data_IF_314293600042
#
_entry.id   IF_314293600042
#
_cell.length_a   1.000
_cell.length_b   1.000
_cell.length_c   1.000
_cell.angle_alpha   90.00
_cell.angle_beta   90.00
_cell.angle_gamma   90.00
#
_symmetry.space_group_name_H-M   'P 1'
#
loop_
_entity.id
_entity.type
_entity.pdbx_description
1 polymer ?
#
# COMPACT_ATOMS: atom_id res chain seq x y z
N UNK A 1 8.50 12.06 -6.32
CA UNK A 1 7.08 12.31 -6.68
C UNK A 1 6.73 13.68 -7.63
N UNK A 2 7.20 13.07 -8.33
CA UNK A 2 6.36 14.50 -9.50
C UNK A 2 5.11 13.74 -10.47
N UNK A 3 4.58 12.76 -10.27
CA UNK A 3 3.56 12.72 -10.68
C UNK A 3 2.07 12.31 -9.70
N UNK A 4 1.29 13.21 -9.98
CA UNK A 4 0.08 12.92 -8.81
C UNK A 4 -0.52 11.61 -9.33
N UNK A 5 -1.13 11.22 -8.39
CA UNK A 5 -2.04 9.58 -7.97
C UNK A 5 -3.31 9.69 -9.04
N UNK A 6 -3.86 10.65 -8.95
CA UNK A 6 -4.89 10.93 -10.51
C UNK A 6 -4.20 10.79 -11.89
N UNK A 7 -2.87 11.11 -11.82
CA UNK A 7 -2.53 11.27 -13.88
C UNK A 7 -1.72 9.94 -13.66
N UNK A 8 -1.61 9.44 -13.15
CA UNK A 8 -1.10 7.62 -13.23
C UNK A 8 -2.60 6.87 -13.16
N UNK A 9 -4.07 6.75 -12.40
CA UNK A 9 -4.92 6.33 -12.62
C UNK A 9 -5.52 6.94 -14.35
N UNK A 10 -5.29 7.64 -14.23
CA UNK A 10 -5.83 8.84 -16.07
C UNK A 10 -4.84 7.92 -16.69
N UNK A 11 -3.59 7.42 -17.23
CA UNK A 11 -2.38 6.80 -17.49
C UNK A 11 -2.78 5.62 -18.19
N UNK A 12 -3.26 4.98 -16.38
CA UNK A 12 -3.38 3.41 -16.73
C UNK A 12 -5.34 3.11 -17.18
N UNK A 13 -5.93 4.07 -16.93
CA UNK A 13 -7.20 4.27 -17.56
C UNK A 13 -7.12 4.19 -19.22
N UNK A 14 -5.92 5.20 -19.49
CA UNK A 14 -6.26 5.19 -21.17
C UNK A 14 -5.41 4.00 -21.78
N UNK A 15 -4.52 3.86 -20.92
CA UNK A 15 -3.93 2.22 -21.19
C UNK A 15 -5.06 0.94 -21.28
N UNK A 16 -5.84 0.60 -20.72
CA UNK A 16 -6.95 -0.08 -20.38
C UNK A 16 -8.20 0.12 -21.75
N UNK A 17 -8.27 1.13 -21.93
CA UNK A 17 -9.20 1.53 -22.89
C UNK A 17 -8.64 0.94 -24.28
N UNK A 18 -6.92 1.89 -24.76
CA UNK A 18 -6.44 1.32 -25.82
C UNK A 18 -6.54 -0.33 -25.84
N UNK A 19 -6.11 -1.00 -24.59
CA UNK A 19 -5.96 -2.49 -25.14
C UNK A 19 -6.68 -3.85 -25.24
N UNK A 20 -8.11 -3.06 -24.32
CA UNK A 20 -9.45 -3.30 -23.84
C UNK A 20 -8.97 -4.97 -23.66
N UNK A 21 -7.74 -5.35 -23.08
CA UNK A 21 -7.30 -5.97 -22.05
C UNK A 21 -7.68 -5.89 -20.37
N UNK A 22 -7.91 -4.98 -20.21
CA UNK A 22 -8.33 -4.83 -19.07
C UNK A 22 -10.11 -4.31 -18.59
N UNK A 23 -10.60 -4.06 -17.64
CA UNK A 23 -11.93 -3.61 -17.75
C UNK A 23 -11.44 -2.08 -17.37
N UNK A 24 -12.58 -1.20 -17.57
CA UNK A 24 -11.88 0.29 -17.54
C UNK A 24 -12.99 1.01 -16.69
N UNK A 25 -13.58 0.23 -15.37
CA UNK A 25 -14.37 0.54 -14.26
C UNK A 25 -15.09 -0.87 -13.85
N UNK A 26 -15.80 -0.16 -12.82
CA UNK A 26 -17.10 -1.33 -11.84
C UNK A 26 -16.48 -2.43 -11.44
N UNK A 27 -17.41 -3.13 -10.62
CA UNK A 27 -17.15 -4.43 -9.98
C UNK A 27 -16.43 -5.23 -10.64
N UNK A 28 -17.61 -5.25 -11.52
CA UNK A 28 -18.00 -7.00 -12.26
C UNK A 28 -18.40 -6.80 -13.64
N UNK A 29 -18.03 -7.53 -14.55
CA UNK A 29 -18.67 -7.42 -15.85
C UNK A 29 -19.96 -7.66 -16.30
N UNK A 30 -20.55 -7.10 -17.11
CA UNK A 30 -22.67 -7.13 -17.25
C UNK A 30 -22.84 -8.50 -17.05
N UNK A 31 -22.25 -9.22 -17.54
CA UNK A 31 -22.51 -10.57 -17.76
C UNK A 31 -22.35 -10.99 -16.63
N UNK A 32 -21.95 -10.40 -15.35
CA UNK A 32 -21.20 -11.51 -14.17
C UNK A 32 -22.32 -12.29 -13.47
N UNK A 33 -23.48 -11.82 -13.16
CA UNK A 33 -24.72 -12.94 -12.54
C UNK A 33 -24.79 -14.13 -13.35
N UNK A 34 -24.61 -14.35 -14.60
CA UNK A 34 -24.51 -15.66 -15.89
C UNK A 34 -23.49 -16.49 -15.24
N UNK A 35 -22.06 -15.93 -14.91
CA UNK A 35 -20.97 -16.36 -14.89
C UNK A 35 -20.69 -17.84 -13.97
N UNK A 36 -20.03 -19.18 -13.81
CA UNK A 36 -19.92 -19.82 -12.85
C UNK A 36 -18.89 -18.95 -12.16
N UNK A 37 -18.58 -19.73 -10.51
CA UNK A 37 -17.95 -19.48 -9.23
C UNK A 37 -16.83 -18.73 -9.63
N UNK A 38 -15.93 -19.86 -10.75
CA UNK A 38 -14.15 -19.45 -10.53
C UNK A 38 -14.64 -18.22 -11.56
N UNK A 39 -15.24 -18.13 -12.57
CA UNK A 39 -15.60 -17.28 -13.61
C UNK A 39 -15.82 -15.48 -13.03
N UNK A 40 -16.41 -16.45 -11.84
CA UNK A 40 -17.24 -14.61 -10.90
C UNK A 40 -15.96 -14.38 -10.72
N UNK A 41 -14.93 -15.02 -9.86
CA UNK A 41 -13.49 -15.10 -9.02
C UNK A 41 -12.62 -13.79 -9.51
N UNK A 42 -12.56 -14.55 -11.16
CA UNK A 42 -11.60 -13.87 -11.82
C UNK A 42 -12.30 -13.07 -12.67
N UNK A 43 -13.39 -12.22 -12.70
CA UNK A 43 -13.80 -11.48 -13.47
C UNK A 43 -13.54 -10.18 -12.12
N UNK A 44 -14.04 -10.28 -10.88
CA UNK A 44 -13.59 -9.41 -10.15
C UNK A 44 -12.30 -8.86 -9.77
N UNK A 45 -11.34 -9.92 -10.02
CA UNK A 45 -9.71 -10.45 -10.02
C UNK A 45 -9.09 -9.11 -11.10
N UNK A 46 -9.99 -9.40 -12.33
CA UNK A 46 -9.42 -8.47 -13.09
C UNK A 46 -9.80 -6.95 -13.14
N UNK A 47 -11.16 -6.56 -12.46
CA UNK A 47 -11.39 -5.28 -11.93
C UNK A 47 -11.00 -4.72 -11.08
N UNK A 48 -9.94 -5.28 -10.14
CA UNK A 48 -9.32 -5.16 -9.31
C UNK A 48 -7.93 -4.97 -9.55
N UNK A 49 -7.32 -5.30 -10.32
CA UNK A 49 -6.22 -5.47 -10.86
C UNK A 49 -5.73 -3.96 -11.18
N UNK A 50 -6.28 -2.72 -12.53
CA UNK A 50 -6.06 -1.66 -12.56
C UNK A 50 -5.38 -0.69 -11.21
N UNK A 51 -6.69 -0.50 -10.40
CA UNK A 51 -6.78 0.35 -9.43
C UNK A 51 -5.58 -0.13 -8.58
N UNK A 52 -5.23 -1.46 -8.13
CA UNK A 52 -4.18 -2.02 -7.51
C UNK A 52 -2.73 -1.51 -8.01
N UNK A 53 -2.46 -2.18 -8.49
CA UNK A 53 -1.57 -1.17 -9.85
C UNK A 53 -1.16 -0.14 -10.08
N UNK A 54 -2.36 0.70 -10.20
CA UNK A 54 -1.78 2.48 -9.60
C UNK A 54 -1.67 2.98 -8.29
N UNK A 55 -2.30 1.80 -7.33
CA UNK A 55 -1.78 2.24 -6.17
C UNK A 55 -0.85 1.93 -5.58
N UNK A 56 -0.46 0.46 -6.08
CA UNK A 56 0.91 -0.17 -5.53
C UNK A 56 1.98 0.61 -5.80
N UNK A 57 2.20 1.45 -7.14
CA UNK A 57 2.81 1.62 -7.76
C UNK A 57 3.37 3.26 -7.03
N UNK A 58 2.52 3.81 -6.65
CA UNK A 58 2.33 5.19 -6.10
C UNK A 58 3.00 4.73 -4.46
N UNK A 59 2.75 3.58 -3.60
CA UNK A 59 3.15 3.25 -2.43
C UNK A 59 4.21 2.79 -2.58
N UNK A 60 5.27 1.75 -3.53
CA UNK A 60 6.34 1.67 -4.15
C UNK A 60 7.55 2.48 -3.93
N UNK A 61 7.25 3.95 -4.41
CA UNK A 61 7.98 4.93 -4.98
C UNK A 61 7.90 4.87 -3.86
N UNK A 62 7.52 5.76 -2.61
CA UNK A 62 7.43 6.15 -1.59
C UNK A 62 8.16 5.65 -0.39
N UNK A 63 8.13 4.15 -0.57
CA UNK A 63 8.73 2.96 0.22
C UNK A 63 10.26 2.78 -0.16
N UNK A 64 10.28 2.96 -1.58
CA UNK A 64 11.88 2.95 -2.16
C UNK A 64 12.39 3.97 -1.79
N UNK A 65 11.71 5.14 -1.92
CA UNK A 65 13.03 6.51 -1.46
C UNK A 65 13.23 6.24 -0.07
N UNK A 66 12.50 6.23 1.08
CA UNK A 66 12.23 5.78 2.44
C UNK A 66 13.29 4.94 2.80
N UNK A 67 13.84 3.87 2.00
CA UNK A 67 14.80 2.74 2.29
C UNK A 67 15.75 3.27 1.87
N UNK A 68 16.04 3.86 0.81
CA UNK A 68 17.47 3.94 0.66
C UNK A 68 17.91 5.23 1.20
N UNK A 69 16.62 6.36 2.05
CA UNK A 69 17.56 7.49 3.18
C UNK A 69 17.49 6.37 4.13
N UNK A 70 17.48 5.12 4.63
CA UNK A 70 17.41 4.51 6.11
C UNK A 70 18.72 3.60 6.05
N UNK A 71 19.21 3.19 4.55
CA UNK A 71 19.90 2.35 4.19
C UNK A 71 21.17 3.80 4.51
N UNK A 72 21.19 4.50 3.70
CA UNK A 72 22.17 5.61 3.57
C UNK A 72 23.01 5.73 5.04
N UNK A 73 21.77 6.10 5.99
CA UNK A 73 22.10 6.25 7.74
C UNK A 73 22.79 5.21 7.99
N UNK A 74 21.95 3.89 7.84
CA UNK A 74 22.85 2.77 8.73
C UNK A 74 24.36 2.57 8.17
N UNK A 75 24.45 2.39 6.63
CA UNK A 75 26.08 2.58 6.36
C UNK A 75 26.52 3.29 6.86
N UNK A 76 26.48 4.37 7.50
CA UNK A 76 27.48 5.89 8.36
C UNK A 76 27.66 4.77 9.68
N UNK A 77 27.14 4.11 10.37
CA UNK A 77 27.23 3.39 11.68
C UNK A 77 28.55 2.95 11.43
N UNK A 78 28.94 3.01 12.72
CA UNK A 78 30.48 2.78 13.14
C UNK A 78 30.39 0.86 13.10
N UNK A 79 29.76 0.15 13.76
CA UNK A 79 29.74 -1.15 13.45
C UNK A 79 29.61 -1.55 12.01
N UNK A 80 29.09 -0.84 11.34
CA UNK A 80 29.20 -1.30 9.59
C UNK A 80 30.45 -0.93 9.13
N UNK A 81 31.30 0.31 9.23
CA UNK A 81 32.40 0.53 9.09
C UNK A 81 33.86 -0.72 9.95
N UNK A 82 33.20 -1.04 10.84
CA UNK A 82 33.99 -1.92 11.54
C UNK A 82 33.72 -3.48 11.21
N UNK A 83 32.47 -4.00 10.35
CA UNK A 83 32.33 -5.16 9.95
C UNK A 83 32.97 -5.29 8.11
N UNK A 84 33.26 -3.74 8.02
CA UNK A 84 34.06 -3.58 6.15
C UNK A 84 35.59 -3.42 6.41
N UNK A 85 36.20 -3.34 7.56
CA UNK A 85 37.08 -3.41 7.73
C UNK A 85 37.96 -4.59 8.26
N UNK A 86 37.21 -5.51 8.88
CA UNK A 86 37.05 -6.69 9.03
C UNK A 86 36.82 -7.90 8.01
N UNK A 87 36.96 -7.16 6.61
CA UNK A 87 36.91 -7.79 5.43
C UNK A 87 35.83 -8.58 5.35
N UNK A 88 34.69 -8.15 5.86
CA UNK A 88 33.43 -8.81 5.43
C UNK A 88 32.87 -8.68 3.88
N UNK A 89 32.42 -9.49 2.89
CA UNK A 89 32.07 -8.51 1.78
C UNK A 89 30.92 -7.73 1.57
N UNK A 90 30.88 -6.85 0.81
CA UNK A 90 30.09 -5.94 0.77
C UNK A 90 28.31 -6.41 0.89
N UNK A 91 28.03 -7.28 0.09
CA UNK A 91 26.87 -7.79 0.18
C UNK A 91 26.55 -8.49 1.29
N UNK A 92 27.47 -9.05 2.21
CA UNK A 92 27.02 -9.83 3.12
C UNK A 92 26.68 -8.50 4.60
N UNK A 93 27.39 -7.33 4.24
CA UNK A 93 27.35 -6.07 5.43
C UNK A 93 25.83 -5.65 4.98
N UNK A 94 25.45 -4.93 3.48
CA UNK A 94 24.42 -4.82 3.17
C UNK A 94 23.23 -5.87 3.79
N UNK A 95 22.91 -7.16 3.34
CA UNK A 95 22.22 -7.58 3.59
C UNK A 95 21.65 -8.34 4.92
N UNK A 96 22.85 -8.44 5.66
CA UNK A 96 23.05 -8.85 6.93
C UNK A 96 22.72 -8.19 8.28
N UNK A 97 23.35 -7.29 7.80
CA UNK A 97 23.61 -6.05 8.96
C UNK A 97 22.81 -4.53 8.82
N UNK A 98 23.26 -4.47 7.30
CA UNK A 98 22.90 -2.64 7.68
C UNK A 98 20.49 -2.93 7.28
N UNK A 99 20.61 -3.72 6.18
CA UNK A 99 19.11 -4.06 6.00
C UNK A 99 17.95 -4.22 7.15
N UNK A 100 19.12 -5.28 7.84
CA UNK A 100 17.57 -5.44 9.37
C UNK A 100 17.36 -4.34 10.17
N UNK A 101 18.64 -3.27 10.29
CA UNK A 101 18.06 -2.14 10.98
C UNK A 101 17.75 -0.80 10.29
N UNK A 102 17.55 -0.97 8.53
CA UNK A 102 17.36 -0.17 8.23
C UNK A 102 15.62 -0.33 7.56
N UNK A 103 15.19 -1.67 7.82
CA UNK A 103 13.70 -2.26 7.70
C UNK A 103 12.42 -1.67 8.35
N UNK A 104 13.10 -1.45 9.99
CA UNK A 104 12.44 -1.17 11.28
C UNK A 104 11.26 0.16 10.61
N UNK A 105 12.00 1.15 10.24
CA UNK A 105 10.56 2.38 9.99
C UNK A 105 9.75 1.68 8.77
N UNK A 106 10.22 1.31 7.90
CA UNK A 106 9.37 0.63 6.87
C UNK A 106 8.33 -0.08 7.25
N UNK A 107 8.32 -0.59 8.03
CA UNK A 107 7.42 -2.07 8.78
C UNK A 107 6.23 -0.84 8.93
N UNK A 108 6.50 0.10 10.03
CA UNK A 108 5.23 1.13 10.68
C UNK A 108 5.01 1.75 9.63
N UNK A 109 5.78 2.60 8.19
CA UNK A 109 5.17 2.88 7.42
C UNK A 109 3.79 1.89 6.58
N UNK A 110 4.56 0.96 6.52
CA UNK A 110 3.83 -0.54 5.60
C UNK A 110 2.30 -0.75 6.69
N UNK A 111 2.13 -0.27 8.04
CA UNK A 111 0.52 -0.65 8.54
C UNK A 111 -0.30 0.60 8.33
N UNK A 112 0.71 1.57 7.92
CA UNK A 112 -0.15 2.96 7.62
C UNK A 112 -0.67 3.09 6.04
N UNK A 113 0.36 2.32 5.07
CA UNK A 113 -0.28 2.58 3.95
C UNK A 113 -0.67 1.24 3.74
N UNK A 114 -0.98 0.14 4.54
CA UNK A 114 -2.54 -0.67 4.55
C UNK A 114 -3.35 -0.40 4.66
N UNK A 115 -3.88 0.40 5.55
CA UNK A 115 -4.71 1.18 5.77
C UNK A 115 -5.71 1.99 4.88
N UNK A 116 -3.95 2.93 4.43
CA UNK A 116 -4.63 4.05 3.59
C UNK A 116 -4.85 3.29 1.86
N UNK A 117 -4.28 2.10 1.95
CA UNK A 117 -4.84 1.40 0.30
C UNK A 117 -6.62 1.18 0.79
N UNK A 118 -6.68 0.65 2.12
CA UNK A 118 -8.39 0.04 1.95
C UNK A 118 -9.37 1.57 2.34
N UNK A 119 -8.86 2.82 2.70
CA UNK A 119 -9.70 3.44 3.07
C UNK A 119 -9.40 5.04 2.45
N UNK A 120 -8.37 5.37 1.42
CA UNK A 120 -7.63 6.68 1.20
C UNK A 120 -8.08 6.51 -0.36
N UNK A 121 -8.25 5.67 -1.02
CA UNK A 121 -7.85 6.16 -2.36
C UNK A 121 -8.99 6.81 -3.24
N UNK A 122 -9.61 7.58 -2.73
CA UNK A 122 -11.16 8.49 -3.15
C UNK A 122 -10.97 8.94 -4.53
N UNK A 123 -9.84 10.28 -4.70
CA UNK A 123 -9.77 10.59 -6.35
C UNK A 123 -9.60 8.96 -7.20
N UNK A 124 -8.56 8.34 -7.23
CA UNK A 124 -8.27 7.29 -7.64
C UNK A 124 -9.39 6.66 -7.92
N UNK A 125 -10.27 5.97 -7.43
CA UNK A 125 -11.44 4.88 -7.16
C UNK A 125 -12.51 5.81 -8.19
N UNK A 126 -12.41 7.24 -7.99
CA UNK A 126 -13.15 7.81 -8.68
C UNK A 126 -13.23 8.26 -9.93
N UNK A 127 -11.55 8.17 -10.38
CA UNK A 127 -11.30 8.38 -11.58
C UNK A 127 -11.40 6.61 -12.48
N UNK A 128 -11.22 5.98 -11.78
CA UNK A 128 -11.35 4.24 -12.10
C UNK A 128 -12.98 3.90 -12.18
N UNK A 129 -13.41 5.08 -11.48
CA UNK A 129 -14.71 4.75 -11.62
C UNK A 129 -15.42 3.00 -10.98
N UNK A 130 -14.34 2.96 -9.89
CA UNK A 130 -14.27 1.93 -9.13
C UNK A 130 -15.14 2.18 -7.50
N UNK A 131 -15.90 1.65 -7.16
CA UNK A 131 -16.69 1.95 -5.99
C UNK A 131 -15.68 1.23 -4.65
N UNK A 132 -15.18 2.10 -4.24
CA UNK A 132 -14.20 2.00 -2.83
C UNK A 132 -15.17 2.29 -1.74
N UNK A 133 -14.32 2.53 -0.32
CA UNK A 133 -14.33 2.84 0.92
C UNK A 133 -14.11 4.28 0.71
N UNK A 134 -13.13 4.76 0.33
CA UNK A 134 -12.65 6.19 -0.12
C UNK A 134 -13.67 6.97 -1.43
N UNK A 135 -14.47 6.31 -2.29
CA UNK A 135 -15.25 7.28 -2.86
C UNK A 135 -16.52 6.97 -2.07
N UNK A 136 -16.98 6.24 -1.49
CA UNK A 136 -17.93 6.25 -0.58
C UNK A 136 -18.04 7.16 0.28
N UNK A 137 -17.10 7.49 1.41
CA UNK A 137 -16.61 8.34 2.19
C UNK A 137 -16.62 9.84 1.99
N UNK A 138 -16.22 10.49 0.19
CA UNK A 138 -16.24 11.11 -0.57
C UNK A 138 -17.29 11.47 -1.14
N UNK A 139 -18.31 10.44 -1.04
CA UNK A 139 -19.70 10.80 -1.54
C UNK A 139 -20.50 11.46 -0.61
N UNK A 140 -20.64 10.65 0.29
CA UNK A 140 -21.08 10.82 1.49
C UNK A 140 -21.52 12.25 2.06
N UNK A 141 -20.18 12.38 1.91
CA UNK A 141 -19.67 13.81 2.88
C UNK A 141 -20.19 15.37 1.96
N UNK A 142 -20.43 14.77 0.38
CA UNK A 142 -20.99 15.62 -0.61
C UNK A 142 -22.15 15.56 -0.12
N UNK A 143 -23.01 14.31 -0.10
CA UNK A 143 -24.67 14.48 0.48
C UNK A 143 -25.20 15.32 1.89
N UNK A 144 -23.82 15.35 2.33
CA UNK A 144 -24.13 15.91 3.72
C UNK A 144 -24.62 14.47 4.74
N UNK A 145 -24.56 13.39 4.22
CA UNK A 145 -24.85 12.81 4.92
C UNK A 145 -23.96 11.68 5.93
N UNK A 146 -24.40 12.46 7.56
CA UNK A 146 -23.67 12.42 8.43
C UNK A 146 -23.47 10.96 9.08
N UNK A 147 -24.76 10.15 8.96
CA UNK A 147 -24.29 8.97 9.05
C UNK A 147 -23.65 7.98 8.41
N UNK A 148 -23.36 7.99 7.37
CA UNK A 148 -22.85 7.05 6.40
C UNK A 148 -21.26 7.93 6.49
N UNK A 149 -21.17 9.24 6.94
CA UNK A 149 -19.68 9.88 6.60
C UNK A 149 -19.37 8.98 8.03
N UNK A 150 -19.88 9.14 9.40
CA UNK A 150 -18.97 8.49 10.17
C UNK A 150 -19.07 6.87 10.58
N UNK A 151 -19.82 6.22 9.72
CA UNK A 151 -19.82 4.99 9.67
C UNK A 151 -18.20 4.29 8.69
N UNK A 152 -18.12 5.38 7.71
CA UNK A 152 -17.12 5.15 6.98
C UNK A 152 -15.63 5.09 7.50
N UNK A 153 -15.74 6.74 8.01
CA UNK A 153 -15.18 7.10 9.03
C UNK A 153 -14.29 5.82 10.32
N UNK A 154 -15.33 5.45 10.67
CA UNK A 154 -15.03 4.42 11.61
C UNK A 154 -14.54 2.92 11.12
N UNK A 155 -15.11 2.48 9.79
CA UNK A 155 -14.67 1.47 9.23
C UNK A 155 -12.93 1.91 8.81
N UNK A 156 -12.84 3.06 8.47
CA UNK A 156 -10.98 3.36 8.10
C UNK A 156 -10.39 3.73 9.23
N UNK A 157 -10.95 3.90 10.07
CA UNK A 157 -10.27 3.79 11.73
C UNK A 157 -9.70 2.31 12.20
N UNK A 158 -11.04 1.75 12.21
CA UNK A 158 -11.06 0.17 12.72
C UNK A 158 -9.65 -0.67 11.63
N UNK A 159 -9.65 -0.09 9.91
CA UNK A 159 -8.55 -0.68 9.73
C UNK A 159 -7.02 -0.16 9.44
N UNK A 160 -6.90 1.05 10.58
CA UNK A 160 -5.75 2.01 10.54
C UNK A 160 -5.01 0.99 11.87
N UNK A 161 -6.04 0.81 13.02
CA UNK A 161 -5.56 -0.17 13.46
C UNK A 161 -5.16 -1.46 13.45
N UNK A 162 -6.42 -2.18 12.81
CA UNK A 162 -5.72 -3.62 12.11
C UNK A 162 -4.17 -3.29 11.19
N UNK A 163 -3.96 -2.15 10.36
CA UNK A 163 -2.51 -2.11 9.57
C UNK A 163 -1.83 -2.00 10.76
N UNK A 164 -1.57 -1.09 11.75
CA UNK A 164 -0.87 -0.53 12.87
C UNK A 164 -0.42 -2.38 13.49
N UNK A 165 -1.52 -2.69 14.03
CA UNK A 165 -1.17 -4.16 14.84
C UNK A 165 -0.19 -5.00 13.98
N UNK A 166 -1.04 -5.47 12.55
CA UNK A 166 0.37 -6.10 11.56
C UNK A 166 1.61 -6.09 11.25
N UNK A 167 1.67 -4.36 11.55
CA UNK A 167 3.31 -3.74 11.17
C UNK A 167 3.86 -3.88 12.76
N UNK A 168 3.29 -3.72 13.47
CA UNK A 168 3.82 -3.83 15.28
C UNK A 168 4.44 -5.66 15.10
N UNK A 169 3.79 -6.89 14.76
CA UNK A 169 3.59 -7.77 14.95
C UNK A 169 4.76 -8.08 13.63
N UNK A 170 5.07 -7.82 12.48
CA UNK A 170 6.05 -7.88 11.33
C UNK A 170 7.43 -7.15 12.42
N UNK A 171 7.14 -5.97 13.06
CA UNK A 171 8.51 -5.11 13.75
C UNK A 171 8.97 -6.63 15.04
N UNK A 172 8.33 -7.00 15.34
CA UNK A 172 8.24 -7.89 16.71
C UNK A 172 9.29 -9.36 15.81
N UNK A 173 8.76 -9.49 14.56
CA UNK A 173 9.49 -10.77 13.45
C UNK A 173 11.13 -9.90 13.25
N UNK A 174 10.98 -9.10 12.63
CA UNK A 174 12.40 -8.38 12.30
C UNK A 174 13.05 -8.13 13.09
N UNK A 175 13.18 -7.75 13.91
CA UNK A 175 13.72 -7.57 15.20
C UNK A 175 13.33 -8.07 16.61
N UNK A 176 13.56 -9.20 17.36
CA UNK A 176 13.30 -9.52 18.33
C UNK A 176 13.83 -8.86 19.74
N UNK A 177 14.93 -7.82 19.15
CA UNK A 177 15.32 -6.78 20.72
C UNK A 177 14.22 -5.79 20.95
N UNK A 178 13.37 -5.58 20.00
CA UNK A 178 11.91 -4.35 20.43
C UNK A 178 10.72 -5.76 21.25
N UNK A 179 11.68 -4.76 22.68
CA UNK A 179 10.68 -5.55 23.62
C UNK A 179 9.28 -4.68 23.65
N UNK A 180 8.17 -5.29 23.31
CA UNK A 180 6.92 -4.65 23.67
C UNK A 180 6.86 -3.93 24.78
N UNK A 181 7.26 -2.84 25.20
CA UNK A 181 7.15 -2.27 26.69
C UNK A 181 5.57 -2.22 26.88
N UNK A 182 5.21 -2.93 27.77
CA UNK A 182 4.28 -2.64 28.83
C UNK A 182 4.75 -2.31 29.87
N UNK A 183 4.19 -1.12 29.95
CA UNK A 183 4.58 -0.35 31.60
C UNK A 183 2.94 0.11 31.72
#
# INVERSE_FOLDING_TARGET
>A
MSTPSFVLAVLGLLFALKTQILPIGGLTSVNHYELNFYEKLFDIFQHLLLPTLVLTVIAIAGLQRQMRANLLDVLRQEYIKTAIAKGLPTHKVVYKHALRNAINPLITIFGFELSALLSGAALTETVLAYPGLGALTLEAARKLDINLTMVTLMLGATMLIIGNLIADLLLKYADPRIKLGVT
#
